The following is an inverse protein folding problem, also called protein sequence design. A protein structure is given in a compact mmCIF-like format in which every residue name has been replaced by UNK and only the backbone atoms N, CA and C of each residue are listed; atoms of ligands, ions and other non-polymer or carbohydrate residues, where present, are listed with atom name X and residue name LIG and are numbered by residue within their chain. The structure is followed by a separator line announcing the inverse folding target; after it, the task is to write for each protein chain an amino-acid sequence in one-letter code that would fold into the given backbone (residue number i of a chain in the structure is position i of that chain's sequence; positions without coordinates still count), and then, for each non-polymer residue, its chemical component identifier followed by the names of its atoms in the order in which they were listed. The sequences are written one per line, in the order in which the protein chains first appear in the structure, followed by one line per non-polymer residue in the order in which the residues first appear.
data_IF_777729363902
#
_entry.id   IF_777729363902
#
_cell.length_a   1.000
_cell.length_b   1.000
_cell.length_c   1.000
_cell.angle_alpha   90.00
_cell.angle_beta   90.00
_cell.angle_gamma   90.00
#
_symmetry.space_group_name_H-M   'P 1'
#
loop_
_entity.id
_entity.type
_entity.pdbx_description
1 polymer ?
#
# COMPACT_ATOMS: atom_id res chain seq x y z
N UNK A 1 16.79 -18.17 -2.19
CA UNK A 1 17.01 -16.66 -2.19
C UNK A 1 16.56 -15.98 -0.77
N UNK A 2 17.78 -16.07 0.14
CA UNK A 2 17.33 -15.57 1.47
C UNK A 2 17.75 -14.67 1.53
N UNK A 3 16.44 -13.47 1.94
CA UNK A 3 16.63 -11.79 2.37
C UNK A 3 17.80 -12.30 3.35
N UNK A 4 19.16 -11.45 3.05
CA UNK A 4 19.88 -11.62 4.21
C UNK A 4 19.65 -11.18 5.08
N UNK A 5 19.53 -11.32 6.83
CA UNK A 5 18.97 -11.38 7.90
C UNK A 5 19.87 -10.06 8.27
N UNK A 6 20.97 -9.59 8.12
CA UNK A 6 22.15 -8.27 8.07
C UNK A 6 20.94 -7.16 7.59
N UNK A 7 20.64 -7.27 5.89
CA UNK A 7 19.89 -6.20 5.24
C UNK A 7 18.79 -6.32 6.12
N UNK A 8 18.02 -6.97 7.09
CA UNK A 8 16.72 -6.45 7.49
C UNK A 8 17.06 -6.17 8.59
N UNK A 9 18.14 -6.38 9.32
CA UNK A 9 18.78 -6.31 10.66
C UNK A 9 19.41 -4.66 10.54
N UNK A 10 19.58 -4.47 9.83
CA UNK A 10 20.06 -2.81 9.15
C UNK A 10 18.74 -1.65 8.96
N UNK A 11 17.65 -2.34 8.20
CA UNK A 11 16.31 -1.94 8.23
C UNK A 11 16.14 -1.98 8.98
N UNK A 12 15.61 -2.76 10.22
CA UNK A 12 15.11 -2.75 11.57
C UNK A 12 16.24 -1.58 12.56
N UNK A 13 17.36 -1.52 12.42
CA UNK A 13 18.07 -0.59 13.02
C UNK A 13 18.30 1.16 12.99
N UNK A 14 17.66 1.09 11.21
CA UNK A 14 17.98 2.30 11.01
C UNK A 14 16.23 2.84 11.41
N UNK A 15 15.52 1.79 12.02
CA UNK A 15 14.01 2.79 12.23
C UNK A 15 14.14 3.52 14.36
N UNK A 16 15.11 3.74 14.76
CA UNK A 16 15.17 3.47 16.35
C UNK A 16 15.70 5.25 16.39
N UNK A 17 15.90 6.08 15.33
CA UNK A 17 16.00 7.71 16.02
C UNK A 17 15.53 8.51 15.04
N UNK A 18 15.32 8.29 13.95
CA UNK A 18 14.90 9.15 12.58
C UNK A 18 13.91 8.97 11.36
N UNK A 19 12.77 8.07 12.12
CA UNK A 19 11.47 6.82 11.37
C UNK A 19 10.08 7.42 11.47
N UNK A 20 10.13 7.69 10.16
CA UNK A 20 8.47 8.08 9.97
C UNK A 20 7.60 6.82 10.40
N UNK A 21 6.66 6.69 11.21
CA UNK A 21 6.56 5.89 11.51
C UNK A 21 5.16 5.58 10.75
N UNK A 22 4.21 4.72 10.41
CA UNK A 22 3.06 4.26 9.73
C UNK A 22 2.38 5.15 9.91
N UNK A 23 1.99 5.72 11.25
CA UNK A 23 1.02 7.01 11.72
C UNK A 23 1.53 8.03 11.14
N UNK A 24 2.55 7.97 11.29
CA UNK A 24 3.09 9.98 10.11
C UNK A 24 3.02 9.59 9.13
N UNK A 25 2.98 8.68 8.32
CA UNK A 25 3.07 8.40 6.91
C UNK A 25 1.41 8.74 6.25
N UNK A 26 0.64 8.38 6.88
CA UNK A 26 -0.95 8.51 6.92
C UNK A 26 -0.72 10.25 7.10
N UNK A 27 -0.50 10.51 8.57
CA UNK A 27 -0.73 12.01 8.91
C UNK A 27 -0.15 12.83 7.48
N UNK A 28 1.25 12.32 7.14
CA UNK A 28 1.41 13.22 6.04
C UNK A 28 0.75 13.47 4.63
N UNK A 29 0.24 11.81 4.31
CA UNK A 29 -0.87 12.08 3.47
C UNK A 29 -1.54 12.94 3.18
N UNK A 30 -2.60 12.95 4.62
CA UNK A 30 -3.39 14.39 4.95
C UNK A 30 -3.19 15.45 4.59
N UNK A 31 -1.79 15.50 5.09
CA UNK A 31 -1.10 16.96 5.13
C UNK A 31 -1.09 17.36 4.17
N UNK A 32 -1.09 16.52 2.25
CA UNK A 32 -0.82 16.59 1.15
C UNK A 32 0.78 16.10 1.21
N UNK A 33 1.73 15.48 2.46
CA UNK A 33 3.06 15.65 2.02
C UNK A 33 3.48 14.55 1.45
N UNK A 34 3.07 14.49 -0.12
CA UNK A 34 2.93 12.99 -0.46
C UNK A 34 4.68 12.34 -1.18
N UNK A 35 5.66 13.02 -0.94
CA UNK A 35 6.54 12.44 -0.87
C UNK A 35 7.36 11.67 0.28
N UNK A 36 7.11 12.03 1.26
CA UNK A 36 7.06 11.44 2.51
C UNK A 36 6.41 10.42 3.00
N UNK A 37 4.87 10.71 2.61
CA UNK A 37 4.15 9.58 2.60
C UNK A 37 4.35 8.33 2.02
N UNK A 38 4.48 8.61 0.28
CA UNK A 38 4.86 7.70 -0.57
C UNK A 38 6.36 6.62 0.04
N UNK A 39 7.49 7.47 0.64
CA UNK A 39 8.41 6.68 1.29
C UNK A 39 7.77 5.90 2.59
N UNK A 40 7.35 6.45 3.02
CA UNK A 40 6.71 5.70 4.42
C UNK A 40 5.97 4.41 4.33
N UNK A 41 5.25 4.52 3.29
CA UNK A 41 4.24 3.40 2.81
C UNK A 41 4.97 2.65 2.05
N UNK A 42 6.09 2.77 1.35
CA UNK A 42 7.11 2.00 0.49
C UNK A 42 7.90 0.80 1.34
N UNK A 43 8.92 1.48 2.44
CA UNK A 43 9.15 1.25 3.20
C UNK A 43 8.52 0.37 4.28
N UNK A 44 7.40 0.22 4.64
CA UNK A 44 6.25 -0.60 5.43
C UNK A 44 5.92 -1.39 4.63
N UNK A 45 5.65 -1.44 3.62
CA UNK A 45 4.97 -2.51 2.46
C UNK A 45 5.83 -3.36 2.00
N UNK A 46 6.75 -2.91 1.93
CA UNK A 46 8.35 -4.22 2.03
C UNK A 46 8.76 -5.07 2.78
N UNK A 47 8.32 -4.86 4.10
CA UNK A 47 8.43 -5.03 5.48
C UNK A 47 6.85 -6.21 5.48
N UNK A 48 6.26 -6.33 4.83
CA UNK A 48 4.77 -6.89 4.87
C UNK A 48 4.00 -6.52 5.67
N UNK A 49 3.91 -5.05 6.16
CA UNK A 49 2.67 -4.12 6.52
C UNK A 49 1.85 -4.20 5.95
N UNK A 50 0.37 -5.02 6.51
CA UNK A 50 -1.13 -5.24 5.37
C UNK A 50 -1.59 -3.63 4.96
N UNK A 51 -1.08 -2.89 6.45
CA UNK A 51 -1.57 -1.95 6.44
C UNK A 51 -1.26 -0.62 5.83
N UNK A 52 0.37 -0.62 5.16
CA UNK A 52 1.18 0.36 4.51
C UNK A 52 0.80 -0.34 3.11
N UNK A 53 0.86 -1.63 2.63
CA UNK A 53 0.70 -2.15 1.36
C UNK A 53 -1.36 -1.30 1.16
N UNK A 54 -2.05 -1.41 2.06
CA UNK A 54 -3.31 -0.96 1.56
C UNK A 54 -2.69 0.65 1.28
N UNK A 55 -2.44 1.45 2.19
CA UNK A 55 -2.30 2.63 2.16
C UNK A 55 -1.35 3.36 0.83
N UNK A 56 -0.40 2.67 0.03
CA UNK A 56 0.39 2.55 -0.96
C UNK A 56 -0.86 2.35 -2.09
N UNK A 57 -1.56 1.37 -2.23
CA UNK A 57 -2.31 1.22 -3.09
C UNK A 57 -3.50 2.53 -2.99
N UNK A 58 -3.79 2.92 -2.22
CA UNK A 58 -4.64 4.32 -1.69
C UNK A 58 -4.07 5.41 -2.72
N UNK A 59 -2.82 5.38 -2.40
CA UNK A 59 -1.67 6.75 -2.76
C UNK A 59 -1.66 6.52 -4.13
N UNK A 60 -1.39 5.24 -5.05
CA UNK A 60 -1.28 4.90 -6.32
C UNK A 60 -2.54 5.52 -6.78
N UNK A 61 -3.99 4.66 -6.63
CA UNK A 61 -5.36 5.17 -7.03
C UNK A 61 -5.70 6.68 -7.23
N UNK A 62 -5.21 7.31 -6.10
CA UNK A 62 -5.24 8.66 -5.68
C UNK A 62 -4.50 9.74 -6.25
N UNK A 63 -3.10 9.17 -6.70
CA UNK A 63 -1.95 10.35 -6.80
C UNK A 63 -1.62 9.88 -8.26
N UNK A 64 -1.19 8.76 -8.37
CA UNK A 64 -0.25 8.10 -9.37
C UNK A 64 -1.26 7.63 -10.57
N UNK A 65 -2.82 7.96 -10.08
CA UNK A 65 -3.92 7.48 -11.02
C UNK A 65 -3.78 6.25 -11.94
N UNK A 66 -3.37 5.33 -11.08
CA UNK A 66 -2.69 3.65 -11.63
C UNK A 66 -3.77 3.13 -11.13
N UNK A 67 -5.29 2.46 -11.19
CA UNK A 67 -6.12 1.61 -11.36
C UNK A 67 -5.81 0.24 -10.99
N UNK A 68 -4.67 -0.17 -12.32
CA UNK A 68 -4.52 -2.11 -12.09
C UNK A 68 -3.70 -2.01 -11.35
N UNK A 69 -2.59 -0.71 -10.76
CA UNK A 69 -1.48 -0.98 -9.68
C UNK A 69 -2.22 -1.02 -8.51
N UNK A 70 -3.02 -0.31 -8.11
CA UNK A 70 -3.99 -0.15 -7.02
C UNK A 70 -4.67 -1.50 -6.79
N UNK A 71 -5.37 -1.90 -7.79
CA UNK A 71 -5.75 -2.83 -7.33
C UNK A 71 -4.84 -4.56 -7.45
N UNK A 72 -3.74 -4.33 -7.48
CA UNK A 72 -3.17 -5.52 -7.54
C UNK A 72 -2.63 -5.37 -6.03
N UNK A 73 -1.89 -4.14 -5.34
CA UNK A 73 -2.21 -3.42 -4.10
C UNK A 73 -2.96 -4.08 -2.93
N UNK A 74 -4.66 -3.62 -3.27
CA UNK A 74 -5.43 -4.06 -2.58
C UNK A 74 -6.11 -5.54 -2.54
N UNK A 75 -5.94 -6.40 -4.07
CA UNK A 75 -5.79 -7.82 -3.96
C UNK A 75 -4.82 -8.60 -2.72
N UNK A 76 -3.24 -7.92 -2.82
CA UNK A 76 -2.54 -8.48 -1.78
C UNK A 76 -2.66 -8.31 -0.42
N UNK A 77 -3.09 -6.81 0.23
CA UNK A 77 -3.38 -7.13 1.21
C UNK A 77 -4.91 -7.70 1.66
N UNK A 78 -5.80 -8.11 0.84
CA UNK A 78 -6.82 -8.30 1.08
C UNK A 78 -6.98 -10.03 1.26
N UNK A 79 -6.01 -10.65 0.59
CA UNK A 79 -5.85 -11.80 0.77
C UNK A 79 -5.03 -12.34 1.93
N UNK A 80 -4.46 -11.39 2.43
CA UNK A 80 -3.84 -11.48 4.10
C UNK A 80 -4.81 -11.08 5.19
N UNK A 81 -6.07 -10.80 4.55
CA UNK A 81 -7.24 -10.51 5.54
C UNK A 81 -7.31 -9.03 6.10
N UNK A 82 -6.54 -8.28 5.44
CA UNK A 82 -6.98 -6.32 5.72
C UNK A 82 -7.99 -5.94 5.01
N UNK A 83 -9.44 -6.09 5.95
CA UNK A 83 -10.98 -5.81 5.86
C UNK A 83 -10.80 -4.77 5.13
N UNK A 84 -10.57 -3.10 5.10
CA UNK A 84 -10.68 -2.15 3.85
C UNK A 84 -10.04 -2.33 2.90
N UNK A 85 -8.99 -3.48 2.46
CA UNK A 85 -8.81 -3.98 1.19
C UNK A 85 -9.23 -4.89 0.56
N UNK A 86 -9.82 -6.02 1.10
CA UNK A 86 -11.04 -6.52 0.56
C UNK A 86 -12.26 -6.00 0.32
N UNK A 87 -12.77 -4.85 1.01
CA UNK A 87 -13.59 -3.68 0.41
C UNK A 87 -13.45 -2.66 -0.97
N UNK A 88 -11.98 -2.60 -1.27
CA UNK A 88 -11.68 -2.28 -1.62
C UNK A 88 -11.57 -3.26 -3.26
N UNK A 89 -11.20 -3.99 -2.96
CA UNK A 89 -10.36 -5.31 -4.35
C UNK A 89 -11.93 -5.07 -4.70
N UNK A 90 -12.95 -6.18 -3.63
CA UNK A 90 -14.37 -6.10 -4.10
C UNK A 90 -14.93 -5.39 -4.71
N UNK A 91 -14.90 -3.60 -4.60
CA UNK A 91 -15.14 -3.12 -5.39
C UNK A 91 -14.64 -2.79 -6.94
N UNK A 92 -13.40 -3.04 -6.64
CA UNK A 92 -12.50 -2.73 -8.01
C UNK A 92 -12.92 -3.53 -9.13
N UNK A 93 -13.20 -5.18 -8.75
CA UNK A 93 -14.08 -6.16 -9.55
C UNK A 93 -15.32 -5.69 -10.28
N UNK A 94 -16.31 -5.34 -9.14
CA UNK A 94 -17.22 -4.85 -9.61
C UNK A 94 -17.47 -3.94 -10.36
N UNK A 95 -16.74 -2.69 -10.85
CA UNK A 95 -16.07 -1.67 -11.45
C UNK A 95 -16.00 -2.96 -13.15
N UNK A 96 -15.06 -3.19 -12.75
CA UNK A 96 -14.28 -3.97 -14.33
C UNK A 96 -15.70 -5.00 -14.78
N UNK A 97 -16.48 -5.50 -14.09
CA UNK A 97 -17.11 -6.89 -14.25
C UNK A 97 -18.49 -5.64 -15.32
N UNK A 98 -18.93 -4.76 -14.75
CA UNK A 98 -19.91 -3.78 -15.45
C UNK A 98 -18.95 -2.76 -16.36
N UNK A 99 -17.95 -3.13 -17.03
CA UNK A 99 -17.57 -2.46 -17.96
C UNK A 99 -17.32 -3.52 -19.24
N UNK A 100 -17.18 -5.41 -18.88
CA UNK A 100 -16.94 -6.04 -19.57
C UNK A 100 -18.45 -6.30 -19.85
N UNK A 101 -19.72 -6.15 -19.38
CA UNK A 101 -20.91 -6.28 -19.38
C UNK A 101 -21.05 -5.01 -20.61
N UNK A 102 -20.68 -4.49 -20.68
CA UNK A 102 -21.02 -3.18 -21.71
C UNK A 102 -20.45 -3.35 -22.96
N UNK A 103 -19.39 -3.66 -22.81
CA UNK A 103 -18.39 -4.38 -24.19
C UNK A 103 -18.57 -5.28 -25.19
N UNK A 104 -19.90 -6.32 -24.54
CA UNK A 104 -20.48 -7.28 -25.21
C UNK A 104 -21.61 -7.00 -25.80
#
# INVERSE_FOLDING_TARGET
MAINLDQMILKILQCNSSYYSLIEGIVAYKNKEMQNSWECFSKHAELGNLIAIYWKGVYVLDIKKNKKLANQLFQKAADRGHAKAQVRYAISLSDDDVILIIRK
#
